data_IF_726501252079
#
_entry.id   IF_726501252079
#
_cell.length_a   1.000
_cell.length_b   1.000
_cell.length_c   1.000
_cell.angle_alpha   90.00
_cell.angle_beta   90.00
_cell.angle_gamma   90.00
#
_symmetry.space_group_name_H-M   'P 1'
#
loop_
_entity.id
_entity.type
_entity.pdbx_description
1 polymer ?
#
# COMPACT_ATOMS: atom_id res chain seq x y z
N UNK A 1 11.22 26.14 -32.46
CA UNK A 1 10.58 25.44 -31.46
C UNK A 1 9.59 24.14 -32.47
N UNK A 2 9.99 22.99 -31.62
CA UNK A 2 9.07 21.63 -32.54
C UNK A 2 7.94 21.52 -31.63
N UNK A 3 6.79 21.84 -32.88
CA UNK A 3 5.56 21.55 -32.34
C UNK A 3 5.43 19.77 -32.31
N UNK A 4 5.81 19.06 -30.83
CA UNK A 4 5.15 17.98 -31.04
C UNK A 4 3.54 17.89 -31.15
N UNK A 5 2.96 17.38 -32.40
CA UNK A 5 1.41 17.55 -32.42
C UNK A 5 1.18 16.06 -31.79
N UNK A 6 0.63 16.03 -30.98
CA UNK A 6 -0.10 15.01 -30.49
C UNK A 6 -0.59 13.94 -30.93
N UNK A 7 -0.70 13.75 -32.84
CA UNK A 7 -1.36 12.54 -32.95
C UNK A 7 -1.34 11.48 -32.16
N UNK A 8 -2.17 10.87 -32.43
CA UNK A 8 -2.21 9.48 -31.83
C UNK A 8 -2.91 9.38 -30.40
N UNK A 9 -2.27 10.40 -29.21
CA UNK A 9 -2.80 10.19 -27.99
C UNK A 9 -4.08 10.21 -27.54
N UNK A 10 -4.78 10.55 -27.83
CA UNK A 10 -6.30 9.95 -27.78
C UNK A 10 -6.63 8.04 -27.64
N UNK A 11 -5.68 7.90 -28.80
CA UNK A 11 -6.22 6.46 -28.70
C UNK A 11 -5.36 5.71 -27.61
N UNK A 12 -4.44 6.38 -27.60
CA UNK A 12 -3.51 5.81 -26.46
C UNK A 12 -3.93 5.78 -25.03
N UNK A 13 -4.45 6.85 -24.71
CA UNK A 13 -5.29 7.46 -23.48
C UNK A 13 -5.91 6.63 -23.45
N UNK A 14 -7.32 5.93 -24.64
CA UNK A 14 -8.94 5.15 -24.16
C UNK A 14 -7.75 3.45 -23.86
N UNK A 15 -6.92 3.38 -24.80
CA UNK A 15 -6.12 1.84 -24.74
C UNK A 15 -5.36 2.02 -23.14
N UNK A 16 -5.21 2.82 -22.44
CA UNK A 16 -4.70 3.03 -20.63
C UNK A 16 -6.14 2.75 -19.90
N UNK A 17 -7.64 3.46 -20.48
CA UNK A 17 -8.92 3.41 -19.43
C UNK A 17 -9.12 1.90 -19.78
N UNK A 18 -9.15 1.34 -20.90
CA UNK A 18 -9.78 0.03 -21.01
C UNK A 18 -8.64 -1.01 -20.55
N UNK A 19 -7.41 -0.96 -20.12
CA UNK A 19 -6.60 -2.23 -19.49
C UNK A 19 -7.00 -2.16 -18.06
N UNK A 20 -6.79 -3.72 -17.99
CA UNK A 20 -7.30 -3.99 -16.61
C UNK A 20 -6.44 -3.81 -15.53
N UNK A 21 -6.33 -3.24 -14.03
CA UNK A 21 -5.83 -2.47 -13.38
C UNK A 21 -4.98 -3.80 -12.70
N UNK A 22 -3.36 -3.91 -13.32
CA UNK A 22 -2.58 -4.66 -12.99
C UNK A 22 -2.48 -4.82 -11.53
N UNK A 23 -1.98 -5.55 -10.89
CA UNK A 23 -2.30 -5.29 -9.14
C UNK A 23 -1.01 -4.87 -8.91
N UNK A 24 -0.48 -3.67 -8.87
CA UNK A 24 1.06 -2.73 -8.78
C UNK A 24 1.52 -3.06 -7.44
N UNK A 25 2.71 -4.47 -7.96
CA UNK A 25 3.71 -4.62 -7.27
C UNK A 25 3.33 -5.62 -6.04
N UNK A 26 4.23 -6.24 -4.97
CA UNK A 26 4.42 -7.47 -4.02
C UNK A 26 3.62 -6.87 -2.84
N UNK A 27 3.09 -7.32 -2.51
CA UNK A 27 2.28 -6.65 -0.85
C UNK A 27 3.38 -6.63 -0.16
N UNK A 28 3.45 -5.33 0.65
CA UNK A 28 4.20 -4.50 1.55
C UNK A 28 3.95 -6.09 2.92
N UNK A 29 5.03 -5.87 3.45
CA UNK A 29 5.28 -6.68 4.88
C UNK A 29 4.21 -6.79 5.91
N UNK A 30 3.41 -5.82 6.15
CA UNK A 30 2.43 -5.37 7.04
C UNK A 30 1.15 -6.02 6.67
N UNK A 31 0.86 -5.91 5.13
CA UNK A 31 -0.22 -6.11 4.02
C UNK A 31 0.00 -7.98 4.23
N UNK A 32 1.72 -8.47 3.83
CA UNK A 32 1.63 -9.78 4.25
C UNK A 32 1.27 -10.18 5.72
N UNK A 33 1.71 -9.83 6.60
CA UNK A 33 1.18 -9.71 7.85
C UNK A 33 -0.18 -10.35 8.00
N UNK A 34 -1.49 -9.31 7.95
CA UNK A 34 -2.47 -8.83 7.66
C UNK A 34 -3.31 -9.90 7.04
N UNK A 35 -2.92 -11.20 5.57
CA UNK A 35 -3.35 -11.94 5.59
C UNK A 35 -2.84 -13.21 6.12
N UNK A 36 -2.05 -13.09 6.63
CA UNK A 36 -1.50 -14.72 7.50
C UNK A 36 -1.65 -14.79 8.61
N UNK A 37 -2.58 -13.57 9.29
CA UNK A 37 -3.13 -13.64 10.60
C UNK A 37 -3.97 -13.94 10.67
N UNK A 38 -4.80 -14.48 11.88
CA UNK A 38 -6.42 -15.19 11.88
C UNK A 38 -6.97 -13.79 12.00
N UNK A 39 -8.30 -14.21 11.64
CA UNK A 39 -9.45 -13.11 11.28
C UNK A 39 -9.69 -11.54 12.15
N UNK A 40 -9.82 -12.13 13.89
CA UNK A 40 -9.83 -10.93 14.56
C UNK A 40 -8.96 -10.80 14.89
N UNK A 41 -7.22 -11.25 14.56
CA UNK A 41 -6.06 -10.23 14.86
C UNK A 41 -5.64 -9.20 13.81
N UNK A 42 -6.21 -9.70 12.72
CA UNK A 42 -6.56 -8.92 11.58
C UNK A 42 -7.12 -7.74 11.53
N UNK A 43 -8.49 -8.18 12.01
CA UNK A 43 -8.67 -6.60 12.48
C UNK A 43 -9.04 -6.16 13.39
N UNK A 44 -8.18 -6.37 14.80
CA UNK A 44 -7.40 -5.62 15.55
C UNK A 44 -5.96 -4.82 14.94
N UNK A 45 -5.31 -5.49 14.53
CA UNK A 45 -4.16 -4.84 13.73
C UNK A 45 -4.86 -3.66 12.56
N UNK A 46 -5.72 -3.93 11.51
CA UNK A 46 -6.69 -2.74 10.94
C UNK A 46 -6.99 -1.54 11.43
N UNK A 47 -7.59 -1.60 12.95
CA UNK A 47 -7.70 -0.79 13.99
C UNK A 47 -6.57 0.07 14.31
N UNK A 48 -5.75 -1.04 15.08
CA UNK A 48 -4.45 -0.23 15.28
C UNK A 48 -3.96 0.51 14.10
N UNK A 49 -3.39 0.12 12.92
CA UNK A 49 -3.30 0.77 11.88
C UNK A 49 -3.89 1.94 11.79
N UNK A 50 -5.26 1.99 11.56
CA UNK A 50 -5.86 2.99 11.26
C UNK A 50 -5.83 4.08 12.39
N UNK A 51 -5.90 4.14 13.39
CA UNK A 51 -5.80 4.51 14.86
C UNK A 51 -4.36 5.64 14.95
N UNK A 52 -4.54 7.11 14.58
CA UNK A 52 -3.58 8.65 14.08
C UNK A 52 -2.63 8.43 15.44
N UNK A 53 -3.40 7.88 16.64
CA UNK A 53 -2.64 8.49 17.96
C UNK A 53 -1.62 7.18 18.52
N UNK A 54 -1.82 6.45 17.83
CA UNK A 54 -0.83 5.00 17.71
C UNK A 54 0.01 4.93 17.15
N UNK A 55 1.62 5.40 17.58
CA UNK A 55 2.32 5.53 16.60
C UNK A 55 3.62 4.43 15.79
N UNK A 56 3.39 4.83 14.24
CA UNK A 56 3.83 3.56 13.52
C UNK A 56 5.61 2.69 14.29
N UNK A 57 6.14 3.63 14.89
CA UNK A 57 7.09 2.93 16.21
C UNK A 57 6.64 2.27 16.38
N UNK A 58 5.41 1.69 17.50
CA UNK A 58 5.28 1.16 18.34
C UNK A 58 4.34 -0.16 17.87
N UNK A 59 4.11 0.74 16.79
CA UNK A 59 3.16 -0.39 15.76
C UNK A 59 4.22 -1.45 15.23
N UNK A 60 5.24 -0.83 14.58
CA UNK A 60 6.83 -1.84 13.95
C UNK A 60 7.45 -2.64 14.95
N UNK A 61 7.58 -2.01 16.24
CA UNK A 61 8.25 -2.47 17.38
C UNK A 61 7.38 -3.59 17.53
N UNK A 62 6.12 -3.91 17.96
CA UNK A 62 5.31 -5.06 18.27
C UNK A 62 5.38 -5.83 17.12
N UNK A 63 5.17 -5.52 16.03
CA UNK A 63 4.83 -6.36 14.64
C UNK A 63 6.26 -7.49 14.38
N UNK A 64 7.23 -6.44 14.98
CA UNK A 64 8.96 -7.45 14.87
C UNK A 64 8.67 -8.49 15.42
N UNK A 65 8.51 -8.69 17.19
CA UNK A 65 8.47 -9.53 17.91
C UNK A 65 7.44 -10.69 17.35
N UNK A 66 6.94 -10.65 16.45
CA UNK A 66 6.10 -11.89 16.33
C UNK A 66 6.20 -12.30 14.39
N UNK A 67 7.42 -12.02 14.02
CA UNK A 67 7.57 -12.22 12.24
C UNK A 67 8.78 -11.07 12.04
N UNK A 68 9.24 -11.17 10.80
CA UNK A 68 10.10 -10.49 10.46
C UNK A 68 10.11 -8.71 10.70
N UNK A 69 11.70 -8.25 10.44
CA UNK A 69 11.36 -7.07 10.96
C UNK A 69 10.51 -6.19 10.16
N UNK A 70 9.80 -5.32 11.02
CA UNK A 70 9.08 -4.08 10.55
C UNK A 70 9.53 -3.38 11.02
N UNK A 71 10.08 -2.31 9.58
CA UNK A 71 10.28 -0.80 10.37
C UNK A 71 9.06 0.25 10.27
N UNK A 72 9.28 0.86 11.24
CA UNK A 72 8.45 2.67 10.88
C UNK A 72 7.83 2.84 9.95
N UNK A 73 8.98 2.46 9.03
CA UNK A 73 8.92 3.35 7.62
C UNK A 73 7.87 2.85 6.77
N UNK A 74 7.83 1.37 6.94
CA UNK A 74 7.10 0.40 6.58
C UNK A 74 5.74 0.79 6.81
N UNK A 75 5.07 0.69 8.08
CA UNK A 75 4.26 1.12 8.92
C UNK A 75 3.48 2.34 8.52
N UNK A 76 4.41 3.50 8.04
CA UNK A 76 3.86 4.77 8.16
C UNK A 76 3.29 4.73 6.20
N UNK A 77 4.10 4.24 5.67
CA UNK A 77 4.16 3.37 4.02
C UNK A 77 2.82 3.23 4.12
N UNK A 78 2.30 2.20 4.68
CA UNK A 78 1.09 1.04 4.93
C UNK A 78 -0.13 1.82 5.35
N UNK A 79 -0.09 3.05 6.22
CA UNK A 79 -1.22 3.91 6.70
C UNK A 79 -1.29 4.60 5.18
N UNK A 80 -0.64 5.17 4.57
CA UNK A 80 -0.91 5.85 3.10
C UNK A 80 -1.25 4.53 2.10
N UNK A 81 -1.53 3.74 2.06
CA UNK A 81 -1.90 2.90 0.83
C UNK A 81 -2.94 3.61 0.13
N UNK A 82 -3.02 3.16 -1.37
CA UNK A 82 -3.47 3.73 -2.31
C UNK A 82 -3.18 5.24 -2.62
N UNK A 83 -1.91 5.85 -1.62
CA UNK A 83 -1.56 7.32 -2.01
C UNK A 83 -0.35 7.41 -2.73
N UNK A 84 0.11 8.16 -3.29
CA UNK A 84 1.48 8.25 -4.71
C UNK A 84 2.59 7.86 -3.58
N UNK A 85 2.64 8.17 -2.12
CA UNK A 85 3.65 7.31 -1.54
C UNK A 85 3.43 6.08 -0.70
N UNK A 86 2.18 5.43 -0.83
CA UNK A 86 1.84 4.64 -0.13
C UNK A 86 2.15 3.18 -0.38
N UNK A 87 2.39 2.04 0.10
CA UNK A 87 2.05 0.68 -0.18
C UNK A 87 0.61 0.78 -1.42
N UNK A 88 0.84 -0.14 -2.27
CA UNK A 88 -0.14 -0.88 -2.82
C UNK A 88 -1.01 -2.30 -2.68
N UNK A 89 -1.00 -2.33 -1.02
CA UNK A 89 -2.03 -3.04 -0.62
C UNK A 89 -3.35 -2.75 -0.58
N UNK A 90 -4.23 -3.68 -0.31
CA UNK A 90 -6.05 -3.19 -0.46
C UNK A 90 -5.87 -2.58 1.07
N UNK A 91 -6.96 -1.45 0.95
CA UNK A 91 -7.67 -0.40 1.77
C UNK A 91 -8.33 -1.13 2.94
#
# INVERSE_FOLDING_TARGET
>A
MIEKQPVGLAQELDALTGAPATHRGPRCSVGALLEAADPDVAASLRTVLDTPSVTATAIAETLSRYGDPITAYTVARHRRRGMPNGCRCER
#
